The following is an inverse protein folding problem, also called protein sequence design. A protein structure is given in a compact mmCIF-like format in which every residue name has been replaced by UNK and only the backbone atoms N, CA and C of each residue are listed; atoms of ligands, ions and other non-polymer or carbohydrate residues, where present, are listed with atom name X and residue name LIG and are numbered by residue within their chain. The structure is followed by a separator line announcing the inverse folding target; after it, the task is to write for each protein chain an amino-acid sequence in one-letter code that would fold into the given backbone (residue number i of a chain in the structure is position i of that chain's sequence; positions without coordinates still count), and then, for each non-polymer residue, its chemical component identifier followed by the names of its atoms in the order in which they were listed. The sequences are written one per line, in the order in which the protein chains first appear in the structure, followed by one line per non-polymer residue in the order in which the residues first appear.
data_IF_344189118575
#
_entry.id   IF_344189118575
#
_cell.length_a   1.000
_cell.length_b   1.000
_cell.length_c   1.000
_cell.angle_alpha   90.00
_cell.angle_beta   90.00
_cell.angle_gamma   90.00
#
_symmetry.space_group_name_H-M   'P 1'
#
loop_
_entity.id
_entity.type
_entity.pdbx_description
1 polymer ?
#
# COMPACT_ATOMS: atom_id res chain seq x y z
N UNK A 1 -2.97 5.21 3.57
CA UNK A 1 -0.79 4.28 2.90
C UNK A 1 -1.41 3.49 2.29
N UNK A 2 -0.90 3.99 0.46
CA UNK A 2 -0.98 3.31 -0.61
C UNK A 2 0.36 1.86 -0.55
N UNK A 3 -0.25 0.94 -0.83
CA UNK A 3 0.90 -0.06 -1.05
C UNK A 3 2.44 0.44 -1.78
N UNK A 4 3.23 0.69 -1.41
CA UNK A 4 4.43 1.37 -2.40
C UNK A 4 5.03 0.24 -3.45
N UNK A 5 4.57 0.90 -4.88
CA UNK A 5 5.21 -0.20 -5.99
C UNK A 5 6.59 -0.37 -5.79
N UNK A 6 6.96 -1.73 -5.51
CA UNK A 6 8.05 -2.16 -5.30
C UNK A 6 9.08 -2.63 -6.40
N UNK A 7 8.68 -3.04 -7.95
CA UNK A 7 9.22 -2.90 -8.48
C UNK A 7 8.55 -1.52 -10.03
N UNK A 8 9.55 -0.98 -9.92
CA UNK A 8 9.44 -0.38 -11.36
C UNK A 8 10.30 -0.72 -12.21
N UNK A 9 9.82 -0.65 -13.75
CA UNK A 9 9.88 -1.86 -15.09
C UNK A 9 11.16 -1.10 -15.15
N UNK A 10 11.55 0.13 -15.30
CA UNK A 10 12.50 0.80 -15.62
C UNK A 10 13.86 0.79 -15.00
N UNK A 11 12.99 0.61 -13.45
CA UNK A 11 14.61 0.62 -12.54
C UNK A 11 15.37 -0.48 -12.54
N UNK A 12 13.99 -1.69 -12.76
CA UNK A 12 14.49 -3.30 -13.16
C UNK A 12 15.64 -3.47 -14.12
N UNK A 13 14.95 -2.60 -15.52
CA UNK A 13 16.14 -2.81 -16.81
C UNK A 13 17.21 -2.18 -16.42
N UNK A 14 17.49 -0.81 -15.92
CA UNK A 14 18.21 0.10 -15.67
C UNK A 14 19.50 -0.99 -15.04
N UNK A 15 19.20 -1.45 -13.77
CA UNK A 15 19.79 -2.38 -13.10
C UNK A 15 20.57 -3.52 -13.41
N UNK A 16 20.03 -4.15 -14.39
CA UNK A 16 20.35 -4.75 -15.00
C UNK A 16 21.35 -5.10 -16.21
N UNK A 17 20.98 -3.66 -16.89
CA UNK A 17 22.14 -2.97 -17.92
C UNK A 17 23.33 -2.81 -16.95
N UNK A 18 23.42 -1.94 -16.01
CA UNK A 18 24.75 -1.27 -14.83
C UNK A 18 24.92 -2.19 -14.65
N UNK A 19 24.97 -3.13 -13.55
CA UNK A 19 25.24 -4.67 -13.65
C UNK A 19 25.85 -5.58 -14.50
N UNK A 20 25.41 -5.65 -15.46
CA UNK A 20 25.79 -6.03 -16.41
C UNK A 20 27.08 -5.65 -16.63
N UNK A 21 27.98 -4.48 -17.27
CA UNK A 21 28.47 -3.41 -17.53
C UNK A 21 29.67 -3.18 -16.80
N UNK A 22 29.17 -3.15 -15.59
CA UNK A 22 30.30 -3.46 -14.21
C UNK A 22 30.24 -4.84 -14.48
N UNK A 23 30.24 -5.73 -14.12
CA UNK A 23 30.49 -7.21 -14.27
C UNK A 23 31.63 -7.39 -15.36
N UNK A 24 31.27 -7.19 -16.04
CA UNK A 24 32.50 -7.23 -17.78
C UNK A 24 33.12 -6.26 -17.64
N UNK A 25 33.25 -5.09 -17.00
CA UNK A 25 34.42 -3.54 -16.74
C UNK A 25 35.14 -3.50 -15.98
N UNK A 26 34.98 -4.01 -14.79
CA UNK A 26 36.05 -4.03 -13.96
C UNK A 26 36.91 -4.99 -13.82
N UNK A 27 36.71 -6.22 -13.95
CA UNK A 27 37.66 -7.26 -14.28
C UNK A 27 38.46 -7.20 -15.54
N UNK A 28 37.80 -6.63 -16.60
CA UNK A 28 38.64 -6.56 -17.90
C UNK A 28 39.71 -5.16 -17.59
N UNK A 29 39.52 -4.21 -16.46
CA UNK A 29 40.65 -3.45 -16.03
C UNK A 29 41.45 -3.78 -15.20
N UNK A 30 41.11 -4.35 -14.36
CA UNK A 30 42.24 -5.48 -13.27
C UNK A 30 42.88 -6.61 -14.34
N UNK A 31 42.31 -7.23 -15.14
CA UNK A 31 43.11 -8.10 -16.13
C UNK A 31 44.23 -7.36 -16.62
N UNK A 32 43.93 -5.99 -17.33
CA UNK A 32 45.11 -5.28 -18.37
C UNK A 32 45.32 -4.02 -17.56
N UNK A 33 46.13 -4.58 -16.10
CA UNK A 33 47.11 -3.64 -15.32
C UNK A 33 48.64 -3.78 -16.04
N UNK A 34 49.04 -2.64 -16.26
CA UNK A 34 48.64 -1.43 -16.03
C UNK A 34 47.48 -0.49 -17.05
N UNK A 35 46.39 -0.32 -16.73
CA UNK A 35 45.20 0.23 -17.20
C UNK A 35 45.14 1.20 -17.95
N UNK A 36 44.70 1.62 -19.31
CA UNK A 36 44.54 2.95 -19.88
C UNK A 36 43.38 3.84 -18.94
N UNK A 37 43.71 5.01 -18.88
CA UNK A 37 43.82 6.15 -18.38
C UNK A 37 41.89 6.06 -18.15
N UNK A 38 41.12 5.97 -19.42
CA UNK A 38 39.81 5.93 -19.75
C UNK A 38 38.79 4.48 -19.26
N UNK A 39 39.62 3.54 -19.38
CA UNK A 39 39.24 2.23 -18.64
C UNK A 39 38.71 2.74 -17.29
N UNK A 40 39.95 3.19 -16.11
CA UNK A 40 39.83 3.45 -15.31
C UNK A 40 38.44 3.98 -14.93
N UNK A 41 38.24 5.38 -15.29
CA UNK A 41 37.60 6.15 -15.60
C UNK A 41 36.15 5.29 -15.64
N UNK A 42 36.03 4.93 -16.74
CA UNK A 42 34.32 4.14 -17.30
C UNK A 42 34.12 3.68 -16.01
N UNK A 43 34.88 2.39 -15.65
CA UNK A 43 34.97 1.92 -14.77
C UNK A 43 34.24 2.41 -13.06
N UNK A 44 35.17 3.73 -12.66
CA UNK A 44 34.98 4.40 -11.76
C UNK A 44 33.63 5.22 -11.81
N UNK A 45 32.56 5.76 -12.93
CA UNK A 45 31.64 5.93 -13.73
C UNK A 45 30.72 4.86 -13.25
N UNK A 46 30.50 3.62 -14.11
CA UNK A 46 30.09 2.74 -13.53
C UNK A 46 29.65 1.77 -12.07
N UNK A 47 30.62 1.92 -11.35
CA UNK A 47 30.98 1.82 -9.92
C UNK A 47 29.69 2.52 -9.32
N UNK A 48 30.07 3.84 -9.36
CA UNK A 48 29.27 4.98 -8.84
C UNK A 48 27.61 4.71 -9.16
N UNK A 49 27.67 4.44 -9.79
CA UNK A 49 26.21 4.16 -10.84
C UNK A 49 25.02 3.05 -10.64
N UNK A 50 26.16 1.90 -10.28
CA UNK A 50 25.67 0.73 -9.22
C UNK A 50 25.31 0.70 -7.81
N UNK A 51 26.45 1.52 -7.53
CA UNK A 51 26.47 1.88 -6.03
C UNK A 51 24.86 3.22 -5.24
N UNK A 52 24.31 4.22 -6.52
CA UNK A 52 23.25 4.77 -6.93
C UNK A 52 22.21 3.59 -6.65
N UNK A 53 22.39 2.78 -7.50
CA UNK A 53 20.69 2.23 -8.01
C UNK A 53 21.02 0.80 -6.59
N UNK A 54 22.02 0.15 -6.00
CA UNK A 54 21.58 -0.67 -4.86
C UNK A 54 21.28 0.36 -3.58
N UNK A 55 21.45 1.64 -3.33
CA UNK A 55 21.32 2.67 -2.28
C UNK A 55 19.37 2.57 -2.59
N UNK A 56 19.24 3.00 -4.01
CA UNK A 56 17.92 3.33 -4.39
C UNK A 56 16.82 2.00 -4.11
N UNK A 57 17.21 0.43 -4.17
CA UNK A 57 16.82 -0.32 -4.14
C UNK A 57 16.94 -0.60 -2.70
N UNK A 58 18.03 -0.70 -1.72
CA UNK A 58 17.58 -0.90 -0.40
C UNK A 58 16.83 0.23 0.20
N UNK A 59 16.53 1.60 -0.32
CA UNK A 59 15.45 2.69 0.39
C UNK A 59 13.78 1.60 -0.29
N UNK A 60 13.98 1.15 -1.35
CA UNK A 60 12.58 1.08 -1.51
C UNK A 60 12.23 -0.16 -1.06
N UNK A 61 13.34 -1.35 -0.97
CA UNK A 61 13.03 -2.43 0.32
C UNK A 61 12.62 -2.31 1.28
N UNK A 62 13.42 -1.33 2.20
CA UNK A 62 13.04 -0.80 3.55
C UNK A 62 12.05 -0.34 3.53
N UNK A 63 11.17 0.63 2.81
CA UNK A 63 9.79 1.31 2.49
C UNK A 63 8.83 0.04 2.49
N UNK A 64 8.74 -0.71 1.68
CA UNK A 64 8.02 -1.90 1.28
C UNK A 64 8.05 -3.03 2.60
N UNK A 65 9.35 -3.27 3.19
CA UNK A 65 9.11 -4.15 4.73
C UNK A 65 8.43 -3.28 5.60
N UNK A 66 8.87 -1.99 5.76
CA UNK A 66 8.08 -1.11 6.98
C UNK A 66 6.41 -1.36 6.73
N UNK A 67 5.96 -0.85 5.28
CA UNK A 67 4.52 -1.19 5.18
C UNK A 67 4.34 -2.03 5.43
N UNK A 68 5.08 -3.30 4.58
CA UNK A 68 4.06 -4.72 5.10
C UNK A 68 4.16 -5.31 6.70
N UNK A 69 5.25 -4.87 7.37
CA UNK A 69 5.12 -4.80 8.99
C UNK A 69 3.66 -3.96 10.06
N UNK A 70 3.64 -3.08 9.35
CA UNK A 70 2.49 -1.93 9.46
C UNK A 70 1.05 -2.80 9.24
N UNK A 71 1.05 -3.03 7.69
CA UNK A 71 -0.31 -4.02 7.60
C UNK A 71 -0.31 -4.96 8.04
N UNK A 72 0.54 -5.71 8.09
CA UNK A 72 0.35 -7.21 9.07
C UNK A 72 -0.09 -6.39 10.71
N UNK A 73 0.60 -4.95 11.36
CA UNK A 73 -0.03 -5.32 12.39
C UNK A 73 -1.34 -4.49 12.06
N UNK A 74 -2.11 -3.94 11.24
CA UNK A 74 -3.16 -2.94 11.56
C UNK A 74 -4.59 -4.52 10.83
N UNK A 75 -3.91 -5.56 10.50
CA UNK A 75 -4.71 -6.53 9.90
C UNK A 75 -4.78 -7.53 11.52
N UNK A 76 -3.74 -7.09 12.22
CA UNK A 76 -3.64 -8.47 13.77
C UNK A 76 -5.09 -7.31 14.51
N UNK A 77 -4.94 -5.85 14.71
CA UNK A 77 -5.73 -4.93 15.15
C UNK A 77 -6.87 -5.95 14.90
N UNK A 78 -7.64 -5.37 13.13
CA UNK A 78 -8.66 -6.07 12.57
C UNK A 78 -9.33 -7.23 13.37
N UNK A 79 -8.10 -8.21 13.08
CA UNK A 79 -8.44 -9.71 13.51
C UNK A 79 -8.77 -9.59 15.12
N UNK A 80 -8.29 -9.06 16.17
CA UNK A 80 -8.62 -8.88 17.27
C UNK A 80 -9.78 -8.33 17.88
N UNK A 81 -10.13 -6.71 17.08
CA UNK A 81 -11.18 -6.38 17.08
C UNK A 81 -12.40 -7.26 17.24
N UNK A 82 -12.43 -7.46 15.37
CA UNK A 82 -13.24 -8.81 15.26
C UNK A 82 -13.84 -9.81 16.43
N UNK A 83 -12.99 -10.16 16.80
CA UNK A 83 -12.96 -11.27 18.08
C UNK A 83 -13.84 -10.90 19.13
N UNK A 84 -13.32 -9.72 19.45
CA UNK A 84 -14.39 -9.20 20.51
C UNK A 84 -15.22 -8.25 20.56
N UNK A 85 -15.56 -8.37 19.32
CA UNK A 85 -17.05 -7.06 18.86
C UNK A 85 -17.95 -8.71 18.60
N UNK A 86 -18.73 -8.39 19.33
CA UNK A 86 -19.93 -8.61 18.79
C UNK A 86 -20.43 -8.99 17.36
N UNK A 87 -20.90 -7.38 17.11
CA UNK A 87 -21.76 -6.78 16.06
C UNK A 87 -21.04 -6.55 15.20
N UNK A 88 -20.19 -7.18 14.22
CA UNK A 88 -19.25 -6.38 13.33
C UNK A 88 -19.28 -7.01 12.06
N UNK A 89 -18.70 -6.43 11.42
CA UNK A 89 -18.70 -6.58 9.54
C UNK A 89 -17.62 -5.78 8.82
N UNK A 90 -16.87 -6.84 7.80
CA UNK A 90 -16.01 -6.45 7.07
C UNK A 90 -16.68 -5.06 5.57
N UNK A 91 -16.16 -4.03 5.91
CA UNK A 91 -16.66 -3.12 4.61
C UNK A 91 -15.32 -2.69 3.90
N UNK A 92 -14.86 -3.02 2.74
CA UNK A 92 -14.38 -2.37 1.69
C UNK A 92 -14.21 -1.03 0.59
N UNK A 93 -13.66 -0.01 1.72
CA UNK A 93 -13.47 1.12 0.83
C UNK A 93 -13.03 1.07 -0.53
N UNK A 94 -13.83 0.87 -2.08
CA UNK A 94 -13.91 0.88 -3.02
C UNK A 94 -13.05 2.36 -3.82
N UNK A 95 -14.04 3.51 -3.60
CA UNK A 95 -13.61 4.68 -4.01
C UNK A 95 -13.70 5.96 -3.12
N UNK A 96 -12.99 7.00 -2.93
CA UNK A 96 -12.81 7.66 -2.04
C UNK A 96 -13.25 9.06 -3.12
N UNK A 97 -14.64 9.61 -3.28
CA UNK A 97 -15.00 10.59 -3.58
C UNK A 97 -14.88 12.38 -3.97
N UNK A 98 -14.90 12.33 -2.19
CA UNK A 98 -14.74 13.98 -2.09
C UNK A 98 -14.92 14.18 -0.59
N UNK A 99 -13.94 14.92 0.13
CA UNK A 99 -13.54 14.93 1.77
C UNK A 99 -13.44 16.24 1.95
N UNK A 100 -14.70 16.10 2.94
CA UNK A 100 -15.34 17.34 3.36
C UNK A 100 -14.66 17.49 4.84
N UNK A 101 -14.86 18.43 5.64
CA UNK A 101 -14.33 18.62 6.58
C UNK A 101 -14.64 17.65 8.41
N UNK A 102 -16.20 16.99 7.75
CA UNK A 102 -17.03 16.27 8.60
C UNK A 102 -16.89 14.61 8.31
N UNK A 103 -16.23 14.83 6.97
CA UNK A 103 -16.09 13.22 6.68
C UNK A 103 -15.97 12.87 5.16
N UNK A 104 -15.91 11.83 5.03
CA UNK A 104 -16.55 11.91 3.42
C UNK A 104 -16.99 10.59 2.66
N UNK A 105 -17.04 11.44 1.29
CA UNK A 105 -18.22 10.64 0.68
C UNK A 105 -17.21 9.25 -0.07
N UNK A 106 -17.85 8.03 -0.02
CA UNK A 106 -16.74 6.99 -0.24
C UNK A 106 -18.11 6.42 -1.17
N UNK A 107 -17.61 5.22 -1.90
CA UNK A 107 -18.34 3.67 -2.32
C UNK A 107 -17.65 2.43 -1.36
N UNK A 108 -18.42 1.84 -0.57
CA UNK A 108 -17.74 0.79 -0.12
C UNK A 108 -18.59 -0.55 -0.61
N UNK A 109 -17.72 -1.31 -0.12
CA UNK A 109 -18.62 -3.03 -0.92
C UNK A 109 -18.76 -3.86 0.53
N UNK A 110 -19.76 -4.00 0.93
CA UNK A 110 -19.99 -4.91 1.76
C UNK A 110 -19.49 -6.25 1.88
N UNK A 111 -18.34 -6.97 2.10
CA UNK A 111 -17.64 -7.99 2.20
C UNK A 111 -18.38 -9.24 2.03
N UNK A 112 -19.24 -9.57 3.02
CA UNK A 112 -20.36 -10.30 3.51
C UNK A 112 -21.05 -10.78 2.23
N UNK A 113 -21.74 -9.41 1.63
CA UNK A 113 -22.77 -9.40 1.34
C UNK A 113 -22.73 -9.25 -0.63
N UNK A 114 -21.48 -9.05 -1.08
CA UNK A 114 -21.15 -8.49 -3.14
C UNK A 114 -21.73 -7.69 -2.93
N UNK A 115 -22.02 -6.39 -1.81
CA UNK A 115 -23.23 -4.96 -2.10
C UNK A 115 -22.07 -4.06 -2.23
N UNK A 116 -22.28 -3.25 -3.24
CA UNK A 116 -21.89 -2.45 -3.16
C UNK A 116 -22.67 -0.87 -2.98
N UNK A 117 -22.38 0.01 -2.31
CA UNK A 117 -23.34 1.40 -1.86
C UNK A 117 -22.19 2.57 -1.59
N UNK A 118 -22.87 3.56 -2.00
CA UNK A 118 -22.43 4.69 -1.40
C UNK A 118 -22.34 4.70 -0.32
N UNK A 119 -21.47 5.52 0.56
CA UNK A 119 -21.76 5.61 2.07
C UNK A 119 -21.38 7.18 2.31
N UNK A 120 -21.33 7.40 3.46
CA UNK A 120 -20.82 8.41 4.13
C UNK A 120 -19.97 8.36 5.50
N UNK A 121 -18.82 8.49 5.15
CA UNK A 121 -17.92 7.93 6.48
C UNK A 121 -17.73 9.45 7.07
N UNK A 122 -17.85 9.37 8.72
CA UNK A 122 -17.93 10.46 10.03
C UNK A 122 -16.45 10.41 9.95
N UNK A 123 -15.53 11.61 9.85
CA UNK A 123 -14.61 11.38 10.46
C UNK A 123 -13.65 12.81 10.86
N UNK A 124 -13.43 13.21 12.34
CA UNK A 124 -12.44 14.09 12.90
C UNK A 124 -10.93 13.41 12.73
N UNK A 125 -11.24 12.79 11.53
CA UNK A 125 -9.20 12.58 11.19
C UNK A 125 -8.75 11.15 10.88
N UNK A 126 -10.02 10.00 10.59
CA UNK A 126 -9.32 8.67 10.24
C UNK A 126 -9.27 8.92 8.91
N UNK A 127 -7.69 8.19 8.61
CA UNK A 127 -7.31 7.99 7.27
C UNK A 127 -7.67 6.72 6.85
N UNK A 128 -8.88 6.71 5.86
CA UNK A 128 -9.25 6.11 5.16
C UNK A 128 -9.07 6.21 3.08
N UNK A 129 -8.58 4.94 3.13
CA UNK A 129 -8.03 5.19 1.80
C UNK A 129 -8.78 4.39 0.62
N UNK A 130 -8.61 4.00 -0.84
CA UNK A 130 -9.50 3.43 -1.77
C UNK A 130 -8.33 2.42 -1.21
N UNK A 131 -9.34 0.87 -1.42
CA UNK A 131 -9.15 -0.66 -1.16
C UNK A 131 -8.33 -0.47 0.65
N UNK A 132 -9.23 0.34 1.47
CA UNK A 132 -9.24 -0.07 3.28
C UNK A 132 -9.90 -0.79 3.30
N UNK A 133 -10.17 -1.82 4.34
CA UNK A 133 -10.97 -3.04 4.69
C UNK A 133 -11.22 -2.22 6.05
N UNK A 134 -12.71 -1.83 6.71
CA UNK A 134 -13.26 -1.51 7.45
C UNK A 134 -13.72 -2.17 8.29
N UNK A 135 -13.51 -2.52 9.79
CA UNK A 135 -14.39 -3.38 10.65
C UNK A 135 -15.32 -2.94 11.22
N UNK A 136 -16.58 -2.59 10.99
CA UNK A 136 -17.72 -1.76 11.63
C UNK A 136 -18.53 -2.61 11.95
N UNK A 137 -19.60 -1.60 12.69
CA UNK A 137 -20.62 -2.17 13.78
C UNK A 137 -22.16 -1.86 13.06
N UNK A 138 -22.71 -2.16 12.06
CA UNK A 138 -23.66 -2.22 11.64
C UNK A 138 -24.86 -1.43 11.97
N UNK A 139 -25.11 0.26 11.89
CA UNK A 139 -26.29 0.83 12.42
C UNK A 139 -27.46 0.00 12.37
N UNK A 140 -28.40 -0.26 13.13
CA UNK A 140 -29.37 -1.03 13.06
C UNK A 140 -30.58 -0.48 12.36
N UNK A 141 -30.32 0.89 13.10
CA UNK A 141 -31.50 2.00 12.18
C UNK A 141 -31.29 2.18 10.88
N UNK A 142 -30.43 1.89 10.24
CA UNK A 142 -29.80 2.00 8.73
C UNK A 142 -30.29 0.58 8.28
N UNK A 143 -29.70 -0.56 8.54
CA UNK A 143 -30.03 -1.87 7.79
C UNK A 143 -30.85 -2.65 8.84
N UNK A 144 -32.09 -3.28 8.11
CA UNK A 144 -32.83 -4.19 9.06
C UNK A 144 -33.31 -5.12 8.16
N UNK A 145 -33.42 -6.29 8.92
CA UNK A 145 -33.66 -7.54 8.17
C UNK A 145 -35.01 -7.52 6.99
N UNK A 146 -35.06 -7.83 6.00
CA UNK A 146 -36.71 -7.80 5.60
C UNK A 146 -36.31 -6.42 4.84
N UNK A 147 -35.80 -4.94 4.85
CA UNK A 147 -35.86 -4.12 4.27
C UNK A 147 -34.99 -3.54 3.16
N UNK A 148 -35.53 -3.17 2.22
CA UNK A 148 -35.12 -2.61 1.58
C UNK A 148 -33.30 -1.89 2.01
N UNK A 149 -32.22 -1.82 1.29
CA UNK A 149 -30.80 -1.06 1.69
C UNK A 149 -31.26 0.07 1.25
N UNK A 150 -30.44 0.88 2.38
CA UNK A 150 -30.49 2.82 2.39
C UNK A 150 -29.31 3.06 0.94
N UNK A 151 -30.05 3.74 0.60
CA UNK A 151 -29.33 4.49 -0.77
C UNK A 151 -28.26 4.41 -0.90
N UNK A 152 -28.45 5.64 0.50
CA UNK A 152 -26.70 5.89 1.46
C UNK A 152 -26.46 5.59 2.65
N UNK A 153 -25.50 4.64 2.90
CA UNK A 153 -24.71 4.11 4.41
C UNK A 153 -23.70 5.28 5.10
N UNK A 154 -24.45 5.67 6.48
CA UNK A 154 -23.94 6.48 7.33
C UNK A 154 -23.21 5.66 7.81
N UNK A 155 -21.44 5.74 8.28
CA UNK A 155 -20.86 4.91 9.02
C UNK A 155 -20.15 6.30 10.13
N UNK A 156 -20.78 5.84 11.12
CA UNK A 156 -20.02 7.49 12.62
C UNK A 156 -18.68 6.55 12.92
N UNK A 157 -18.15 7.57 13.47
CA UNK A 157 -16.43 7.34 13.77
C UNK A 157 -16.57 6.48 14.90
N UNK A 158 -17.73 6.61 15.61
CA UNK A 158 -17.46 5.73 16.81
C UNK A 158 -17.86 4.04 16.64
N UNK A 159 -18.26 3.86 15.11
CA UNK A 159 -18.81 2.75 14.62
C UNK A 159 -17.74 2.01 14.01
N UNK A 160 -16.48 2.62 13.51
CA UNK A 160 -15.33 2.21 12.91
C UNK A 160 -14.31 1.72 14.11
N UNK A 161 -14.33 0.45 14.08
CA UNK A 161 -13.77 -0.41 15.48
C UNK A 161 -12.33 -0.85 14.70
N UNK A 162 -11.66 -0.96 13.52
CA UNK A 162 -10.64 -0.96 13.07
C UNK A 162 -10.23 -0.68 11.39
N UNK A 163 -8.94 -0.53 10.92
CA UNK A 163 -8.97 -0.42 9.59
C UNK A 163 -7.60 -1.03 9.50
N UNK A 164 -7.71 -1.66 8.12
CA UNK A 164 -6.90 -2.88 7.58
C UNK A 164 -6.47 -2.14 6.05
N UNK A 165 -5.37 -1.68 5.47
CA UNK A 165 -5.03 -1.45 4.05
C UNK A 165 -5.70 -3.44 3.44
N UNK A 166 -6.41 -3.43 2.11
CA UNK A 166 -6.44 -4.21 1.48
C UNK A 166 -5.11 -5.24 1.19
N UNK A 167 -5.01 -6.16 1.93
CA UNK A 167 -4.26 -7.39 1.22
C UNK A 167 -4.33 -7.25 -0.90
N UNK A 168 -3.33 -6.30 -1.09
CA UNK A 168 -3.59 -6.14 -2.71
C UNK A 168 -3.14 -7.19 -3.34
N UNK A 169 -4.43 -7.87 -3.74
CA UNK A 169 -4.11 -8.61 -5.01
C UNK A 169 -3.66 -8.65 -5.93
#
# INVERSE_FOLDING_TARGET
MIKPKVVSTPLLVWSVLVGLCTLYMVPATVANWPASPWMTTVASILLVLALVLALRWIAKVRRASRWNTNAQRLWQELEAAKRNGTTTTEVTVLSVQEVQPTGAWVTINWDQFGYRQPAWIEGGGGTYWPGSVLLITPDPNQVHIGQPWPPTYRIAETDCRAVAPASGH
#
